data_IF_501684190155
#
_entry.id   IF_501684190155
#
_cell.length_a   1.000
_cell.length_b   1.000
_cell.length_c   1.000
_cell.angle_alpha   90.00
_cell.angle_beta   90.00
_cell.angle_gamma   90.00
#
_symmetry.space_group_name_H-M   'P 1'
#
loop_
_entity.id
_entity.type
_entity.pdbx_description
1 polymer ?
#
# COMPACT_ATOMS: atom_id res chain seq x y z
N UNK A 1 -19.16 46.62 -45.76
CA UNK A 1 -18.46 46.23 -44.73
C UNK A 1 -19.29 45.88 -43.20
N UNK A 2 -19.29 44.72 -42.98
CA UNK A 2 -19.34 44.25 -41.62
C UNK A 2 -18.55 43.14 -41.05
N UNK A 3 -17.01 43.12 -40.65
CA UNK A 3 -16.23 42.35 -39.95
C UNK A 3 -16.88 42.08 -38.48
N UNK A 4 -16.89 40.40 -38.90
CA UNK A 4 -17.73 39.92 -37.20
C UNK A 4 -16.71 39.45 -37.14
N UNK A 5 -16.11 39.78 -35.89
CA UNK A 5 -14.83 39.54 -34.86
C UNK A 5 -15.60 38.23 -33.65
N UNK A 6 -15.17 37.13 -34.29
CA UNK A 6 -15.61 36.37 -33.07
C UNK A 6 -14.23 35.92 -31.84
N UNK A 7 -14.66 36.47 -30.55
CA UNK A 7 -13.67 36.20 -29.89
C UNK A 7 -13.47 34.96 -29.13
N UNK A 8 -12.21 34.51 -29.29
CA UNK A 8 -12.01 33.18 -28.91
C UNK A 8 -11.88 33.47 -27.67
N UNK A 9 -12.52 32.83 -26.43
CA UNK A 9 -12.65 32.83 -25.07
C UNK A 9 -11.95 31.44 -24.76
N UNK A 10 -10.90 31.76 -24.48
CA UNK A 10 -9.89 31.01 -24.09
C UNK A 10 -10.01 30.61 -22.76
N UNK A 11 -10.64 29.18 -22.47
CA UNK A 11 -10.97 28.72 -20.94
C UNK A 11 -9.18 28.03 -20.95
N UNK A 12 -8.83 29.11 -19.67
CA UNK A 12 -7.40 28.71 -19.01
C UNK A 12 -7.60 27.24 -17.69
N UNK A 13 -7.38 26.00 -17.89
CA UNK A 13 -7.81 24.66 -17.57
C UNK A 13 -6.92 25.20 -16.67
N UNK A 14 -7.00 26.05 -14.99
CA UNK A 14 -6.06 26.10 -14.08
C UNK A 14 -6.36 24.49 -13.51
N UNK A 15 -5.12 23.64 -13.65
CA UNK A 15 -4.63 22.57 -13.46
C UNK A 15 -4.63 22.70 -11.61
N UNK A 16 -5.54 22.49 -11.00
CA UNK A 16 -5.25 22.34 -9.40
C UNK A 16 -4.60 20.81 -8.82
N UNK A 17 -2.98 21.42 -8.78
CA UNK A 17 -2.68 20.56 -8.39
C UNK A 17 -2.52 20.45 -7.07
N UNK A 18 -3.62 19.71 -6.64
CA UNK A 18 -3.93 19.65 -4.83
C UNK A 18 -2.48 18.28 -4.58
N UNK A 19 -1.65 19.13 -3.78
CA UNK A 19 -0.59 18.37 -3.14
C UNK A 19 -1.65 17.69 -1.57
N UNK A 20 -2.00 16.96 -2.11
CA UNK A 20 -2.91 16.59 -0.40
C UNK A 20 -1.76 16.62 0.54
N UNK A 21 -1.78 16.74 1.53
CA UNK A 21 -0.92 16.60 2.74
C UNK A 21 -1.14 14.99 2.91
N UNK A 22 -0.38 14.04 3.02
CA UNK A 22 -0.32 12.38 3.73
C UNK A 22 -1.49 12.67 5.11
N UNK A 23 -2.11 11.58 5.04
CA UNK A 23 -2.65 11.57 6.57
C UNK A 23 -1.89 11.15 7.63
N UNK A 24 -2.57 12.03 9.13
CA UNK A 24 -1.14 11.63 10.21
C UNK A 24 -1.46 10.38 10.61
N UNK A 25 -2.22 9.68 10.96
CA UNK A 25 -2.48 8.35 11.04
C UNK A 25 -3.49 7.80 9.58
N UNK A 26 -2.92 6.19 9.48
CA UNK A 26 -3.80 5.49 8.66
C UNK A 26 -3.79 3.80 9.57
N UNK A 27 -5.08 2.94 9.05
CA UNK A 27 -4.98 1.79 9.17
C UNK A 27 -5.13 0.86 7.91
N UNK A 28 -4.17 0.12 7.81
CA UNK A 28 -3.96 -1.17 6.75
C UNK A 28 -4.06 -2.46 7.83
N UNK A 29 -5.08 -3.26 6.05
CA UNK A 29 -4.29 -4.82 6.23
C UNK A 29 -3.54 -5.03 5.22
N UNK A 30 -2.99 -6.23 5.27
CA UNK A 30 -1.78 -6.85 4.09
C UNK A 30 -2.07 -7.75 4.52
N UNK A 31 -1.12 -8.55 2.70
CA UNK A 31 -0.58 -9.75 2.60
C UNK A 31 0.92 -9.58 2.65
N UNK A 32 1.80 -10.64 3.39
CA UNK A 32 3.08 -10.79 3.00
C UNK A 32 2.88 -11.84 2.45
N UNK A 33 3.79 -11.62 1.27
CA UNK A 33 3.90 -12.79 0.31
C UNK A 33 6.13 -13.20 0.01
N UNK A 34 6.23 -14.10 0.65
CA UNK A 34 7.93 -14.24 1.20
C UNK A 34 8.39 -15.14 0.25
N UNK A 35 9.30 -15.32 0.68
CA UNK A 35 10.21 -16.28 0.00
C UNK A 35 11.44 -17.13 0.71
N UNK A 36 11.90 -18.31 0.99
CA UNK A 36 12.53 -19.31 1.29
C UNK A 36 13.73 -17.90 1.69
N UNK A 37 14.00 -17.98 2.93
CA UNK A 37 15.05 -17.00 3.21
C UNK A 37 14.96 -15.74 3.62
N UNK A 38 13.91 -14.99 3.03
CA UNK A 38 13.45 -14.26 3.52
C UNK A 38 12.66 -13.44 4.97
N UNK A 39 12.74 -14.24 5.50
CA UNK A 39 11.23 -14.20 6.66
C UNK A 39 12.14 -15.87 7.71
N UNK A 40 12.38 -15.62 8.44
CA UNK A 40 13.10 -16.42 9.67
C UNK A 40 11.55 -17.98 10.09
N UNK A 41 11.21 -18.36 8.60
CA UNK A 41 10.05 -19.39 9.14
C UNK A 41 10.54 -20.49 7.47
N UNK A 42 10.39 -21.82 8.66
CA UNK A 42 11.01 -22.65 7.67
C UNK A 42 9.91 -23.07 6.80
N UNK A 43 8.53 -22.67 6.86
CA UNK A 43 7.38 -23.66 6.41
C UNK A 43 7.70 -22.93 4.72
N UNK A 44 7.79 -21.60 4.76
CA UNK A 44 8.09 -20.86 3.15
C UNK A 44 9.27 -21.71 2.37
N UNK A 45 8.49 -22.35 1.77
CA UNK A 45 9.68 -22.92 0.86
C UNK A 45 9.69 -22.48 -0.51
N UNK A 46 8.69 -21.68 -0.86
CA UNK A 46 8.74 -21.10 -2.63
C UNK A 46 10.47 -20.05 -2.63
N UNK A 47 11.10 -20.30 -3.89
CA UNK A 47 11.36 -19.56 -4.64
C UNK A 47 11.30 -17.69 -4.87
N UNK A 48 11.78 -17.03 -4.72
CA UNK A 48 12.05 -15.41 -5.18
C UNK A 48 11.03 -15.41 -6.66
N UNK A 49 11.26 -16.29 -7.17
CA UNK A 49 10.34 -15.95 -8.76
C UNK A 49 8.65 -16.63 -8.54
N UNK A 50 8.93 -17.46 -7.77
CA UNK A 50 7.30 -18.29 -7.87
C UNK A 50 6.66 -16.74 -6.26
N UNK A 51 7.68 -16.70 -5.82
CA UNK A 51 6.61 -15.83 -4.72
C UNK A 51 6.36 -14.29 -5.66
N UNK A 52 7.27 -14.11 -6.37
CA UNK A 52 6.98 -12.98 -7.41
C UNK A 52 5.64 -12.99 -8.26
N UNK A 53 5.25 -14.21 -8.82
CA UNK A 53 4.33 -14.91 -9.47
C UNK A 53 3.20 -14.75 -8.91
N UNK A 54 3.26 -15.20 -7.35
CA UNK A 54 2.01 -15.22 -6.42
C UNK A 54 1.58 -13.91 -6.52
N UNK A 55 2.36 -12.85 -5.81
CA UNK A 55 1.79 -11.59 -5.75
C UNK A 55 1.73 -11.21 -6.68
N UNK A 56 1.97 -11.21 -7.51
CA UNK A 56 1.16 -10.47 -9.26
C UNK A 56 -0.18 -11.16 -9.26
N UNK A 57 -0.54 -12.47 -9.18
CA UNK A 57 -1.88 -12.76 -9.31
C UNK A 57 -2.61 -12.56 -7.82
N UNK A 58 -2.44 -12.87 -6.87
CA UNK A 58 -2.74 -12.09 -5.75
C UNK A 58 -3.72 -10.38 -5.78
N UNK A 59 -2.33 -9.87 -6.17
CA UNK A 59 -2.48 -8.38 -6.20
C UNK A 59 -3.65 -8.17 -7.41
N UNK A 60 -3.84 -8.81 -8.12
CA UNK A 60 -4.61 -8.39 -9.86
C UNK A 60 -6.11 -8.78 -9.08
N UNK A 61 -6.21 -9.89 -8.16
CA UNK A 61 -7.90 -10.71 -7.36
C UNK A 61 -7.95 -8.92 -6.61
N UNK A 62 -7.25 -8.85 -5.83
CA UNK A 62 -7.48 -7.72 -4.77
C UNK A 62 -7.68 -6.41 -5.75
N UNK A 63 -7.12 -6.28 -6.56
CA UNK A 63 -7.58 -5.38 -7.21
C UNK A 63 -8.79 -5.10 -7.96
N UNK A 64 -9.44 -6.24 -8.40
CA UNK A 64 -10.51 -7.21 -8.94
C UNK A 64 -11.82 -6.99 -8.11
N UNK A 65 -11.66 -7.18 -6.88
CA UNK A 65 -12.74 -6.74 -5.85
C UNK A 65 -12.84 -8.20 -5.21
N UNK A 66 -11.46 -9.11 -5.35
CA UNK A 66 -11.89 -10.49 -4.11
C UNK A 66 -11.88 -9.60 -2.85
N UNK A 67 -12.56 -10.17 -1.90
CA UNK A 67 -12.32 -10.62 -0.68
C UNK A 67 -11.15 -10.20 0.14
N UNK A 68 -11.03 -9.05 0.33
CA UNK A 68 -9.39 -8.96 1.03
C UNK A 68 -8.94 -9.68 2.04
N UNK A 69 -9.96 -9.73 3.38
CA UNK A 69 -9.62 -10.48 4.52
C UNK A 69 -9.54 -12.55 3.92
N UNK A 70 -10.03 -12.39 2.88
CA UNK A 70 -10.04 -14.32 2.62
C UNK A 70 -8.75 -13.96 1.89
N UNK A 71 -8.76 -13.08 0.93
CA UNK A 71 -6.97 -13.17 0.80
C UNK A 71 -5.86 -13.14 1.47
N UNK A 72 -5.70 -12.38 2.73
CA UNK A 72 -4.96 -12.41 3.81
C UNK A 72 -4.94 -13.44 4.38
N UNK A 73 -6.12 -14.17 5.01
CA UNK A 73 -6.37 -15.78 5.67
C UNK A 73 -5.66 -16.73 5.14
N UNK A 74 -5.61 -16.90 3.49
CA UNK A 74 -5.33 -17.93 2.89
C UNK A 74 -3.57 -17.41 2.13
N UNK A 75 -3.12 -16.89 1.92
CA UNK A 75 -1.80 -16.04 1.24
C UNK A 75 -1.04 -15.63 2.25
N UNK A 76 -1.18 -14.83 3.40
CA UNK A 76 -0.28 -14.10 4.29
C UNK A 76 0.84 -15.34 4.65
N UNK A 77 1.90 -14.68 4.58
CA UNK A 77 2.86 -15.59 5.42
C UNK A 77 3.32 -15.08 6.64
N UNK A 78 2.83 -13.75 7.17
CA UNK A 78 2.88 -13.25 8.17
C UNK A 78 1.44 -14.09 9.08
N UNK A 79 1.08 -13.11 10.27
CA UNK A 79 0.06 -13.25 11.15
C UNK A 79 -1.37 -12.77 10.55
N UNK A 80 -2.30 -13.27 10.52
CA UNK A 80 -3.46 -13.23 10.12
C UNK A 80 -3.95 -12.67 11.81
N UNK A 81 -5.10 -11.23 11.56
CA UNK A 81 -5.53 -10.99 10.42
C UNK A 81 -4.74 -9.82 9.84
N UNK A 82 -3.36 -9.63 10.19
CA UNK A 82 -2.50 -8.41 9.47
C UNK A 82 -3.19 -7.24 9.42
N UNK A 83 -3.49 -6.27 10.20
CA UNK A 83 -4.00 -4.94 10.31
C UNK A 83 -2.48 -4.67 11.37
N UNK A 84 -2.43 -3.29 10.92
CA UNK A 84 -1.59 -2.55 11.61
C UNK A 84 -2.03 -0.88 10.99
N UNK A 85 -2.41 -0.25 12.54
CA UNK A 85 -2.32 1.19 12.30
C UNK A 85 -0.96 1.73 12.87
N UNK A 86 -0.70 2.92 11.98
CA UNK A 86 0.36 3.55 11.97
C UNK A 86 -0.07 5.05 12.24
N UNK A 87 1.02 5.70 12.68
CA UNK A 87 1.15 7.39 12.87
C UNK A 87 2.40 7.71 12.18
N UNK A 88 1.83 8.62 11.05
CA UNK A 88 3.16 9.61 10.20
C UNK A 88 4.45 9.68 10.82
N UNK A 89 5.28 10.15 10.02
CA UNK A 89 6.18 10.93 10.42
C UNK A 89 6.30 12.17 11.43
N UNK A 90 6.91 12.54 12.59
CA UNK A 90 6.26 13.08 13.16
C UNK A 90 5.20 13.34 14.41
N UNK A 91 4.35 11.99 14.20
CA UNK A 91 3.10 12.28 14.69
C UNK A 91 3.44 11.02 15.99
N UNK A 92 2.94 11.50 17.04
CA UNK A 92 3.43 10.74 18.44
C UNK A 92 2.53 9.24 18.04
N UNK A 93 2.71 8.09 18.26
CA UNK A 93 1.58 6.75 17.71
C UNK A 93 1.37 6.56 19.29
N UNK A 94 0.30 6.24 19.33
CA UNK A 94 -0.80 5.99 20.37
C UNK A 94 -1.10 3.91 20.76
N UNK A 95 0.17 4.47 21.92
CA UNK A 95 0.75 3.14 22.75
C UNK A 95 -0.84 2.05 22.83
N UNK A 96 -1.87 2.86 23.72
CA UNK A 96 -2.91 1.72 24.00
C UNK A 96 -3.66 0.77 22.86
N UNK A 97 -3.58 2.11 21.59
CA UNK A 97 -3.98 1.21 20.52
C UNK A 97 -3.08 0.19 19.68
N UNK A 98 -1.91 -0.26 20.08
CA UNK A 98 -1.03 -0.65 19.51
C UNK A 98 -0.47 -0.01 18.20
N UNK A 99 -0.83 1.18 17.82
CA UNK A 99 0.02 2.09 16.60
C UNK A 99 1.41 1.99 16.97
N UNK A 100 2.38 1.45 15.65
CA UNK A 100 3.47 1.71 15.23
C UNK A 100 3.48 3.05 14.42
N UNK A 101 4.97 3.79 15.12
CA UNK A 101 5.33 5.14 14.34
C UNK A 101 6.16 4.27 12.75
N UNK A 102 5.30 5.16 11.99
CA UNK A 102 5.97 4.65 10.64
C UNK A 102 7.31 4.42 10.85
N UNK A 103 8.23 5.19 11.30
CA UNK A 103 9.58 5.05 11.41
C UNK A 103 10.03 3.78 11.64
N UNK A 104 9.25 3.15 12.48
CA UNK A 104 9.64 1.61 12.77
C UNK A 104 9.27 0.94 11.64
N UNK A 105 8.57 0.93 10.82
CA UNK A 105 7.90 -0.17 9.53
C UNK A 105 8.94 -0.44 8.57
N UNK A 106 8.97 -0.57 7.70
CA UNK A 106 9.56 -1.15 6.74
C UNK A 106 9.61 -0.18 5.78
N UNK A 107 10.69 0.39 5.55
CA UNK A 107 10.38 1.83 4.63
C UNK A 107 9.30 1.68 3.20
N UNK A 108 9.36 1.18 2.49
CA UNK A 108 8.25 0.84 1.04
C UNK A 108 6.72 -0.09 1.85
N UNK A 109 6.59 -0.25 2.78
CA UNK A 109 5.38 -0.88 3.24
C UNK A 109 4.72 1.05 3.82
N UNK A 110 5.26 1.58 4.73
CA UNK A 110 4.65 2.60 5.30
C UNK A 110 4.82 3.58 3.73
N UNK A 111 5.89 3.50 3.11
CA UNK A 111 5.31 4.87 2.14
C UNK A 111 4.01 4.59 1.05
N UNK A 112 4.10 3.38 0.83
CA UNK A 112 2.32 2.58 0.13
C UNK A 112 1.46 3.40 1.39
N UNK A 113 1.23 3.28 2.14
CA UNK A 113 0.20 2.89 3.39
C UNK A 113 0.07 4.17 3.34
N UNK A 114 0.76 5.28 3.49
CA UNK A 114 0.25 6.59 3.74
C UNK A 114 -0.09 7.76 2.63
N UNK A 115 0.02 6.81 1.03
CA UNK A 115 -0.05 7.15 -0.12
C UNK A 115 -1.55 7.06 -0.80
N UNK A 116 -1.80 5.37 0.07
CA UNK A 116 -3.24 4.87 -0.68
C UNK A 116 -4.43 5.75 -0.03
N UNK A 117 -5.32 5.92 -1.01
CA UNK A 117 -6.53 6.55 -0.22
C UNK A 117 -7.49 5.35 0.38
N UNK A 118 -8.57 5.62 1.36
CA UNK A 118 -9.43 4.41 2.07
C UNK A 118 -9.68 3.66 1.37
N UNK A 119 -9.95 2.43 1.22
CA UNK A 119 -10.25 1.45 0.56
C UNK A 119 -9.15 1.21 -0.74
N UNK A 120 -7.91 1.86 -0.49
CA UNK A 120 -7.21 1.54 -1.78
C UNK A 120 -6.48 0.31 -1.57
N UNK A 121 -5.97 -0.15 -2.26
CA UNK A 121 -5.14 -1.47 -2.91
C UNK A 121 -3.80 -0.74 -3.30
N UNK A 122 -2.25 -1.19 -2.55
CA UNK A 122 -1.07 -1.28 -3.31
C UNK A 122 -0.32 -2.10 -3.15
N UNK A 123 0.96 -2.13 -3.90
CA UNK A 123 1.67 -2.91 -3.62
C UNK A 123 3.11 -2.22 -2.91
N UNK A 124 3.71 -2.87 -1.97
CA UNK A 124 5.36 -2.52 -1.86
C UNK A 124 5.82 -3.98 -2.22
N UNK A 125 6.77 -3.22 -3.14
CA UNK A 125 8.17 -5.05 -3.79
C UNK A 125 9.09 -5.04 -2.30
N UNK A 126 9.38 -6.10 -3.13
CA UNK A 126 10.45 -6.43 -2.54
C UNK A 126 11.80 -5.85 -2.87
N UNK A 127 12.42 -5.78 -2.06
CA UNK A 127 13.73 -4.87 -2.11
C UNK A 127 14.62 -4.78 -0.62
N UNK A 128 15.88 -5.21 -1.05
CA UNK A 128 16.34 -5.89 -0.42
C UNK A 128 17.16 -4.68 0.88
N UNK A 129 16.85 -3.68 1.11
CA UNK A 129 17.11 -2.44 1.61
C UNK A 129 15.88 -2.25 2.66
N UNK A 130 14.59 -1.71 1.82
CA UNK A 130 13.38 -0.99 1.68
C UNK A 130 12.58 -1.92 2.06
N UNK A 131 12.54 -3.18 1.67
CA UNK A 131 11.36 -4.22 1.63
C UNK A 131 11.94 -5.60 1.58
N UNK A 132 12.66 -5.94 2.77
CA UNK A 132 13.77 -7.26 2.73
C UNK A 132 12.67 -8.60 2.95
N UNK A 133 11.44 -8.43 3.58
CA UNK A 133 10.19 -9.77 4.00
C UNK A 133 9.75 -10.48 3.01
N UNK A 134 10.09 -9.52 1.62
CA UNK A 134 8.82 -10.31 0.86
C UNK A 134 8.59 -8.74 -0.38
N UNK A 135 7.51 -9.25 -0.73
CA UNK A 135 6.03 -8.30 -1.18
C UNK A 135 4.91 -8.20 -0.41
N UNK A 136 4.32 -6.97 -0.34
CA UNK A 136 3.08 -6.64 0.72
C UNK A 136 1.94 -6.03 -0.24
N UNK A 137 1.17 -6.64 -0.19
CA UNK A 137 0.02 -6.25 -0.74
C UNK A 137 -0.79 -5.77 0.26
N UNK A 138 -1.36 -4.28 0.30
CA UNK A 138 -2.12 -3.74 1.58
C UNK A 138 -3.26 -2.96 0.94
N UNK A 139 -3.76 -3.02 1.62
CA UNK A 139 -5.26 -2.59 1.41
C UNK A 139 -5.17 -1.38 3.02
N UNK A 140 -5.76 -0.14 2.49
CA UNK A 140 -5.59 0.95 3.79
C UNK A 140 -7.64 0.94 3.66
N UNK A 141 -7.84 0.73 5.04
CA UNK A 141 -9.14 0.40 5.59
C UNK A 141 -9.50 1.80 6.52
N UNK A 142 -8.66 2.88 6.58
CA UNK A 142 -8.65 3.88 7.37
C UNK A 142 -7.70 4.88 7.07
#
# INVERSE_FOLDING_TARGET
MKRTVWAILGIVFFLFISCKKEPDKVTVQHILIAFKGSIPKESVKRTRFEAEMLVKEIFKRAKQGDDFDKLVKNFTDDQYPGIYKMSNFDIEPDEDKSEYSRSRMVKAFGDVSFKLPVGGIGLAKYDPETCKYGWHIIKRIE
#
